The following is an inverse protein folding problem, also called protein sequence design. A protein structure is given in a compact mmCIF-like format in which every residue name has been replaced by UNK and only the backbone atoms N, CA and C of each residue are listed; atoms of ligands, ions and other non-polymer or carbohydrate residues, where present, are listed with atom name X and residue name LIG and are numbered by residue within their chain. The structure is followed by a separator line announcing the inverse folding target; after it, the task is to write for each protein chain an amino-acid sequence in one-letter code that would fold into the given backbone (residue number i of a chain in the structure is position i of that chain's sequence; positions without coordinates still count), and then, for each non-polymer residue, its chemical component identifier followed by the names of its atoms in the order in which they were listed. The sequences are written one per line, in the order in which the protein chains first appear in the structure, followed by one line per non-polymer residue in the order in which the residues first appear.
data_IF_389571510375
#
_entry.id   IF_389571510375
#
_cell.length_a   1.000
_cell.length_b   1.000
_cell.length_c   1.000
_cell.angle_alpha   90.00
_cell.angle_beta   90.00
_cell.angle_gamma   90.00
#
_symmetry.space_group_name_H-M   'P 1'
#
loop_
_entity.id
_entity.type
_entity.pdbx_description
1 polymer ?
#
# COMPACT_ATOMS: atom_id res chain seq x y z
N UNK A 1 7.00 31.86 4.42
CA UNK A 1 8.16 30.68 4.11
C UNK A 1 7.72 29.78 4.61
N UNK A 2 6.26 29.07 5.30
CA UNK A 2 6.74 27.81 5.81
C UNK A 2 5.83 26.60 4.93
N UNK A 3 4.59 27.22 4.70
CA UNK A 3 3.99 26.16 2.90
C UNK A 3 4.83 25.12 2.38
N UNK A 4 6.06 25.19 2.24
CA UNK A 4 7.09 24.13 1.23
C UNK A 4 7.05 23.36 2.16
N UNK A 5 8.02 23.43 3.02
CA UNK A 5 8.17 22.16 4.13
C UNK A 5 7.58 21.65 4.43
N UNK A 6 6.41 22.38 4.83
CA UNK A 6 5.00 21.69 5.75
C UNK A 6 4.29 20.68 4.30
N UNK A 7 4.36 20.93 3.13
CA UNK A 7 4.06 20.05 2.12
C UNK A 7 5.08 18.55 1.71
N UNK A 8 6.01 19.53 2.01
CA UNK A 8 7.24 17.98 1.61
C UNK A 8 6.80 17.04 3.10
N UNK A 9 6.99 17.80 4.01
CA UNK A 9 6.67 16.64 5.39
C UNK A 9 5.44 15.71 5.12
N UNK A 10 4.21 16.29 4.57
CA UNK A 10 3.03 15.23 4.52
C UNK A 10 3.33 14.61 3.64
N UNK A 11 4.18 14.70 2.23
CA UNK A 11 4.25 13.92 1.19
C UNK A 11 5.70 12.66 2.14
N UNK A 12 6.33 12.61 2.58
CA UNK A 12 7.18 11.93 3.28
C UNK A 12 6.08 10.98 4.04
N UNK A 13 5.82 11.55 4.86
CA UNK A 13 4.75 11.04 5.65
C UNK A 13 3.96 9.83 5.24
N UNK A 14 2.94 10.50 4.53
CA UNK A 14 2.27 9.55 3.26
C UNK A 14 2.87 8.62 2.31
N UNK A 15 4.40 8.52 2.22
CA UNK A 15 5.10 8.09 1.28
C UNK A 15 5.43 6.84 2.32
N UNK A 16 5.97 7.24 3.46
CA UNK A 16 6.32 6.03 4.52
C UNK A 16 5.27 5.08 4.77
N UNK A 17 4.03 5.58 5.13
CA UNK A 17 2.77 4.70 5.14
C UNK A 17 2.51 3.65 4.30
N UNK A 18 2.57 4.35 3.16
CA UNK A 18 2.46 3.81 1.63
C UNK A 18 3.06 2.67 1.24
N UNK A 19 4.52 2.61 1.69
CA UNK A 19 5.57 2.01 1.89
C UNK A 19 5.49 0.59 2.70
N UNK A 20 4.88 0.71 3.85
CA UNK A 20 4.58 -0.02 4.86
C UNK A 20 3.47 -0.73 4.65
N UNK A 21 2.17 0.04 4.18
CA UNK A 21 0.72 -0.54 3.70
C UNK A 21 1.29 -2.02 2.86
N UNK A 22 1.81 -1.35 1.73
CA UNK A 22 2.49 -2.49 0.61
C UNK A 22 3.02 -3.38 0.79
N UNK A 23 4.13 -3.05 1.62
CA UNK A 23 4.82 -4.60 1.86
C UNK A 23 4.21 -5.26 2.86
N UNK A 24 2.83 -5.55 3.51
CA UNK A 24 1.98 -5.91 4.56
C UNK A 24 1.04 -6.45 3.20
N UNK A 25 0.77 -5.84 2.54
CA UNK A 25 -0.03 -6.21 1.71
C UNK A 25 0.49 -7.63 0.68
N UNK A 26 1.78 -7.02 -0.03
CA UNK A 26 2.08 -8.18 -0.58
C UNK A 26 2.87 -8.95 0.12
N UNK A 27 3.33 -8.99 1.07
CA UNK A 27 4.01 -10.11 2.43
C UNK A 27 2.53 -11.19 2.42
N UNK A 28 1.01 -10.65 2.36
CA UNK A 28 0.60 -11.28 3.15
C UNK A 28 -0.32 -11.96 1.81
N UNK A 29 -0.36 -11.05 0.42
CA UNK A 29 -0.70 -12.04 -0.92
C UNK A 29 0.02 -13.07 -0.79
N UNK A 30 1.19 -13.53 -0.85
CA UNK A 30 2.41 -14.57 -1.21
C UNK A 30 1.53 -15.73 -0.09
N UNK A 31 1.09 -15.18 1.76
CA UNK A 31 1.13 -16.17 2.37
C UNK A 31 -0.53 -16.53 1.73
N UNK A 32 -1.48 -15.74 1.98
CA UNK A 32 -2.97 -16.38 1.33
C UNK A 32 -2.89 -17.13 -0.66
N UNK A 33 -2.59 -16.39 -1.08
CA UNK A 33 -2.08 -17.18 -2.22
C UNK A 33 -1.27 -18.37 -2.79
N UNK A 34 -0.06 -17.91 -1.98
CA UNK A 34 1.13 -19.25 -2.52
C UNK A 34 0.72 -20.20 -1.71
N UNK A 35 1.07 -19.74 -0.27
CA UNK A 35 1.13 -20.56 0.86
C UNK A 35 0.55 -20.88 1.45
N UNK A 36 -0.58 -20.50 1.42
CA UNK A 36 -2.16 -21.50 2.09
C UNK A 36 -3.14 -20.18 1.08
N UNK A 37 -3.51 -21.71 0.38
CA UNK A 37 -4.36 -20.81 -0.95
C UNK A 37 -6.14 -21.76 -0.24
N UNK A 38 -6.63 -20.79 -0.83
CA UNK A 38 -8.53 -21.45 -0.51
C UNK A 38 -8.25 -23.38 -1.14
N UNK A 39 -8.87 -23.82 -0.33
CA UNK A 39 -9.19 -24.93 -0.64
C UNK A 39 -8.06 -26.18 -0.42
N UNK A 40 -7.09 -25.52 0.22
CA UNK A 40 -5.98 -26.04 0.15
C UNK A 40 -6.26 -26.96 1.44
N UNK A 41 -5.30 -27.61 2.15
CA UNK A 41 -5.28 -28.60 3.59
C UNK A 41 -5.48 -28.25 4.71
N UNK A 42 -6.83 -29.30 5.44
CA UNK A 42 -7.17 -28.88 6.18
C UNK A 42 -6.03 -28.65 7.85
N UNK A 43 -6.47 -27.60 8.35
CA UNK A 43 -5.98 -27.04 9.58
C UNK A 43 -4.10 -26.61 9.12
N UNK A 44 -3.79 -26.18 7.56
CA UNK A 44 -2.55 -25.65 7.37
C UNK A 44 -2.26 -24.39 7.95
N UNK A 45 -1.30 -23.81 8.48
CA UNK A 45 -0.48 -22.88 9.20
C UNK A 45 0.57 -22.37 8.46
N UNK A 46 0.53 -20.98 8.41
CA UNK A 46 1.63 -20.42 8.15
C UNK A 46 2.47 -19.67 9.57
N UNK A 47 3.69 -19.25 9.79
CA UNK A 47 4.10 -19.37 11.38
C UNK A 47 2.94 -19.28 12.26
N UNK A 48 2.48 -20.65 12.81
CA UNK A 48 1.51 -21.15 13.80
C UNK A 48 0.34 -20.28 13.63
N UNK A 49 -0.10 -19.18 12.11
CA UNK A 49 -1.41 -18.73 11.73
C UNK A 49 -2.39 -19.41 10.80
N UNK A 50 -3.14 -19.32 10.98
CA UNK A 50 -4.18 -19.56 10.02
C UNK A 50 -4.35 -18.86 8.76
N UNK A 51 -5.04 -19.65 7.83
CA UNK A 51 -5.27 -18.67 6.42
C UNK A 51 -6.41 -17.27 7.13
N UNK A 52 -7.22 -17.28 7.91
CA UNK A 52 -7.84 -16.25 8.21
C UNK A 52 -7.23 -15.07 8.40
N UNK A 53 -6.93 -15.16 9.94
CA UNK A 53 -5.92 -13.57 9.92
C UNK A 53 -4.67 -13.40 8.80
N UNK A 54 -4.45 -13.83 8.07
CA UNK A 54 -3.67 -13.69 7.03
C UNK A 54 -4.28 -12.60 6.29
N UNK A 55 -5.56 -13.17 5.96
CA UNK A 55 -6.29 -12.42 4.86
C UNK A 55 -7.27 -11.10 5.99
N UNK A 56 -6.97 -11.17 6.74
CA UNK A 56 -7.50 -9.88 7.67
C UNK A 56 -6.49 -8.63 7.45
N UNK A 57 -4.92 -9.27 7.99
CA UNK A 57 -3.67 -8.54 7.72
C UNK A 57 -4.02 -7.79 6.02
N UNK A 58 -4.25 -9.08 5.00
CA UNK A 58 -4.16 -8.21 3.60
C UNK A 58 -5.30 -7.54 3.38
N UNK A 59 -6.64 -7.53 3.81
CA UNK A 59 -7.63 -6.64 3.55
C UNK A 59 -7.83 -5.38 4.50
N UNK A 60 -7.38 -5.26 5.89
CA UNK A 60 -6.80 -3.88 6.55
C UNK A 60 -5.74 -3.05 5.96
N UNK A 61 -4.68 -4.08 5.35
CA UNK A 61 -3.34 -3.44 4.69
C UNK A 61 -3.59 -2.58 3.50
N UNK A 62 -4.68 -3.50 2.69
CA UNK A 62 -4.87 -3.01 1.33
C UNK A 62 -6.07 -1.54 1.44
N UNK A 63 -6.63 -2.00 2.27
CA UNK A 63 -7.64 -0.35 2.53
C UNK A 63 -7.11 0.67 3.38
N UNK A 64 -5.84 0.63 4.12
CA UNK A 64 -5.11 1.37 4.53
C UNK A 64 -4.34 2.24 3.11
N UNK A 65 -3.76 1.16 2.05
CA UNK A 65 -3.02 1.88 1.44
C UNK A 65 -3.72 2.04 0.01
N UNK A 66 -5.09 1.75 -0.08
CA UNK A 66 -5.78 2.15 -0.64
C UNK A 66 -6.32 3.38 -0.47
N UNK A 67 -6.46 3.93 1.09
CA UNK A 67 -6.71 5.63 1.44
C UNK A 67 -5.63 6.17 1.29
N UNK A 68 -4.16 6.26 1.29
CA UNK A 68 -3.39 6.41 1.06
C UNK A 68 -2.84 6.86 -0.21
N UNK A 69 -3.00 5.80 -1.29
CA UNK A 69 -2.98 5.91 -2.44
C UNK A 69 -3.95 7.37 -3.28
N UNK A 70 -4.91 7.75 -2.34
CA UNK A 70 -5.65 8.61 -3.23
C UNK A 70 -5.39 9.91 -2.67
N UNK A 71 -4.80 10.27 -1.10
CA UNK A 71 -4.30 11.55 -0.60
C UNK A 71 -2.58 11.57 -1.27
N UNK A 72 -2.15 10.55 -1.56
CA UNK A 72 -0.51 10.43 -2.87
C UNK A 72 -0.88 10.51 -3.82
N UNK A 73 -1.72 10.94 -4.60
CA UNK A 73 -2.62 11.29 -6.33
C UNK A 73 -2.58 12.48 -5.73
N UNK A 74 -3.60 13.20 -5.08
CA UNK A 74 -4.04 14.17 -4.46
C UNK A 74 -2.79 15.52 -4.56
N UNK A 75 -1.90 14.99 -3.66
CA UNK A 75 -0.57 15.34 -3.44
C UNK A 75 0.52 15.42 -4.91
N UNK A 76 0.32 14.99 -5.72
CA UNK A 76 0.72 14.62 -6.68
C UNK A 76 0.47 15.72 -8.05
N UNK A 77 -1.11 16.17 -7.89
CA UNK A 77 -2.00 16.49 -8.92
C UNK A 77 -1.29 17.76 -9.68
N UNK A 78 -0.46 18.34 -9.31
CA UNK A 78 0.52 19.32 -10.27
C UNK A 78 1.69 18.94 -10.92
N UNK A 79 2.15 17.24 -10.67
CA UNK A 79 2.78 16.94 -11.14
C UNK A 79 2.33 16.51 -12.47
N UNK A 80 1.38 15.88 -12.59
CA UNK A 80 0.35 15.17 -13.49
C UNK A 80 0.24 16.40 -14.80
N UNK A 81 -0.50 17.68 -14.28
CA UNK A 81 -0.75 18.52 -14.84
C UNK A 81 0.47 19.15 -15.64
N UNK A 82 1.63 18.99 -15.41
CA UNK A 82 2.97 19.23 -15.80
C UNK A 82 3.61 18.59 -16.58
N UNK A 83 3.16 17.04 -16.77
CA UNK A 83 3.47 16.32 -17.81
C UNK A 83 3.60 16.25 -19.16
N UNK A 84 2.37 17.02 -20.04
CA UNK A 84 2.43 17.20 -21.54
C UNK A 84 3.65 17.66 -21.77
N UNK A 85 3.90 18.95 -20.95
CA UNK A 85 4.98 20.26 -21.07
C UNK A 85 6.27 19.23 -20.72
N UNK A 86 6.30 18.61 -19.89
CA UNK A 86 7.61 17.44 -19.93
C UNK A 86 8.33 16.60 -21.05
N UNK A 87 6.46 16.02 -21.62
CA UNK A 87 7.08 14.97 -22.47
C UNK A 87 7.37 15.46 -23.76
N UNK A 88 6.87 16.64 -24.32
CA UNK A 88 6.75 17.14 -25.66
C UNK A 88 7.99 18.42 -25.78
N UNK A 89 8.85 18.08 -24.76
CA UNK A 89 10.22 18.84 -24.89
C UNK A 89 11.16 17.91 -25.07
#
# INVERSE_FOLDING_TARGET
MSGSIDRSRMCAYVNIVLLISFLAVVASSVVIWVVLPAGGLHGATFLGIRRGPWTDVHLVSGAVMAAFVVVHLTLHVDYFRALPAIVHR
#
